data_IF_304635183363
#
_entry.id   IF_304635183363
#
_cell.length_a   1.000
_cell.length_b   1.000
_cell.length_c   1.000
_cell.angle_alpha   90.00
_cell.angle_beta   90.00
_cell.angle_gamma   90.00
#
_symmetry.space_group_name_H-M   'P 1'
#
loop_
_entity.id
_entity.type
_entity.pdbx_description
1 polymer ?
#
# COMPACT_ATOMS: atom_id res chain seq x y z
N UNK A 1 4.99 -17.31 13.69
CA UNK A 1 5.89 -15.91 13.77
C UNK A 1 5.09 -14.80 13.01
N UNK A 2 4.68 -14.02 13.93
CA UNK A 2 4.28 -12.81 14.35
C UNK A 2 3.64 -12.42 12.57
N UNK A 3 2.49 -12.17 12.58
CA UNK A 3 2.03 -11.76 11.01
C UNK A 3 2.24 -10.04 10.72
N UNK A 4 3.82 -9.82 11.07
CA UNK A 4 4.13 -8.32 11.00
C UNK A 4 3.67 -7.98 9.78
N UNK A 5 3.51 -6.94 9.90
CA UNK A 5 3.20 -6.05 8.15
C UNK A 5 2.03 -4.56 8.78
N UNK A 6 2.06 -3.73 7.31
CA UNK A 6 1.16 -2.46 7.77
C UNK A 6 -0.14 -2.69 7.03
N UNK A 7 -1.17 -1.93 7.32
CA UNK A 7 -2.00 -2.00 6.22
C UNK A 7 -1.92 -0.86 5.54
N UNK A 8 -2.24 -1.05 3.86
CA UNK A 8 -2.55 0.16 3.18
C UNK A 8 -3.99 0.87 2.85
N UNK A 9 -3.83 1.76 2.74
CA UNK A 9 -5.33 2.45 2.19
C UNK A 9 -5.14 3.46 1.21
N UNK A 10 -5.93 3.80 0.36
CA UNK A 10 -5.90 4.77 -0.83
C UNK A 10 -7.16 5.12 -0.40
N UNK A 11 -7.57 6.57 -0.43
CA UNK A 11 -8.45 7.23 0.01
C UNK A 11 -9.28 6.66 1.21
N UNK A 12 -8.81 6.54 1.72
CA UNK A 12 -9.45 5.64 3.45
C UNK A 12 -10.07 4.43 2.99
N UNK A 13 -9.89 4.22 1.99
CA UNK A 13 -9.78 1.98 1.66
C UNK A 13 -9.45 1.43 1.66
N UNK A 14 -9.78 0.17 2.40
CA UNK A 14 -8.61 -0.37 2.49
C UNK A 14 -8.26 -1.75 1.44
N UNK A 15 -6.90 -1.54 1.01
CA UNK A 15 -6.33 -2.24 -0.27
C UNK A 15 -5.94 -3.48 0.13
N UNK A 16 -5.08 -4.00 1.18
CA UNK A 16 -4.14 -4.69 1.31
C UNK A 16 -3.02 -4.93 2.77
N UNK A 17 -2.92 -5.81 3.16
CA UNK A 17 -1.52 -6.02 4.29
C UNK A 17 -0.59 -6.45 3.88
N UNK A 18 0.73 -5.44 3.99
CA UNK A 18 1.74 -5.64 3.12
C UNK A 18 2.76 -5.41 4.27
N UNK A 19 4.60 -5.78 4.27
CA UNK A 19 5.29 -5.57 4.51
C UNK A 19 6.47 -4.51 3.81
N UNK A 20 6.66 -4.48 2.71
CA UNK A 20 6.97 -3.95 1.65
C UNK A 20 6.18 -3.07 0.74
N UNK A 21 6.44 -1.91 0.29
CA UNK A 21 5.07 -1.23 -0.94
C UNK A 21 6.62 0.12 -1.46
N UNK A 22 6.29 -0.04 -2.75
CA UNK A 22 7.04 1.43 -3.96
C UNK A 22 6.10 2.20 -4.13
N UNK A 23 6.41 2.95 -4.68
CA UNK A 23 4.96 3.86 -5.71
C UNK A 23 6.51 4.67 -6.76
N UNK A 24 5.81 4.60 -7.98
CA UNK A 24 6.09 5.05 -9.13
C UNK A 24 5.75 6.14 -9.25
N UNK A 25 5.48 6.92 -9.57
CA UNK A 25 4.99 8.54 -9.58
C UNK A 25 5.20 8.51 -11.34
N UNK A 26 6.12 8.18 -11.89
CA UNK A 26 6.11 8.47 -13.74
C UNK A 26 5.60 7.79 -13.95
N UNK A 27 5.03 6.83 -13.57
CA UNK A 27 3.79 5.61 -13.89
C UNK A 27 2.54 5.30 -13.68
N UNK A 28 2.92 5.96 -12.34
CA UNK A 28 1.69 5.87 -11.35
C UNK A 28 0.93 4.69 -11.02
N UNK A 29 1.61 4.10 -10.25
CA UNK A 29 1.73 2.82 -10.15
C UNK A 29 2.30 2.28 -8.79
N UNK A 30 2.41 1.08 -7.95
CA UNK A 30 2.70 1.10 -6.90
C UNK A 30 3.03 -0.96 -6.74
N UNK A 31 4.41 -1.28 -5.75
CA UNK A 31 4.41 -2.54 -5.56
C UNK A 31 4.14 -2.70 -4.29
N UNK A 32 3.70 -3.80 -4.35
CA UNK A 32 3.04 -5.03 -2.86
C UNK A 32 4.04 -5.74 -2.82
N UNK A 33 4.73 -5.76 -1.23
CA UNK A 33 5.91 -6.94 -1.32
C UNK A 33 7.16 -7.28 -2.38
N UNK A 34 7.28 -6.10 -3.07
CA UNK A 34 8.30 -6.31 -4.28
C UNK A 34 7.71 -7.68 -5.29
N UNK A 35 6.65 -7.74 -5.48
CA UNK A 35 6.11 -8.79 -6.16
C UNK A 35 5.29 -8.37 -6.88
N UNK A 36 3.92 -7.67 -6.59
CA UNK A 36 2.92 -7.76 -7.34
C UNK A 36 2.78 -5.56 -7.48
N UNK A 37 2.75 -5.23 -8.54
CA UNK A 37 2.59 -3.71 -9.34
C UNK A 37 1.15 -3.67 -9.53
N UNK A 38 0.85 -2.77 -9.37
CA UNK A 38 -1.17 -2.40 -10.06
C UNK A 38 -0.95 -0.47 -10.20
N UNK A 39 -1.57 -0.57 -10.93
CA UNK A 39 -1.90 1.32 -11.16
C UNK A 39 -2.65 1.74 -9.36
N UNK A 40 -1.72 3.15 -9.42
CA UNK A 40 -2.49 3.78 -8.29
C UNK A 40 -3.99 4.23 -8.92
N UNK A 41 -5.10 4.82 -7.76
CA UNK A 41 -5.98 5.14 -8.16
C UNK A 41 -6.07 6.73 -9.05
N UNK A 42 -6.88 7.19 -10.14
CA UNK A 42 -6.79 8.19 -11.15
C UNK A 42 -6.66 9.51 -10.04
N UNK A 43 -7.88 9.30 -9.15
CA UNK A 43 -8.10 10.25 -8.09
C UNK A 43 -8.04 10.16 -6.54
N UNK A 44 -6.76 9.83 -6.75
CA UNK A 44 -5.74 9.35 -5.41
C UNK A 44 -5.63 11.06 -4.33
N UNK A 45 -6.33 11.01 -3.07
CA UNK A 45 -6.02 12.09 -2.41
C UNK A 45 -5.02 12.11 -1.30
N UNK A 46 -5.27 10.87 -0.92
CA UNK A 46 -3.95 10.52 0.40
C UNK A 46 -3.77 8.75 0.07
N UNK A 47 -2.91 8.49 0.95
CA UNK A 47 -2.24 7.05 0.87
C UNK A 47 -1.86 7.43 2.85
N UNK A 48 -2.52 6.33 3.15
CA UNK A 48 -2.19 6.23 4.85
C UNK A 48 -1.89 4.44 5.06
N UNK A 49 -1.17 4.46 6.47
CA UNK A 49 -0.30 3.23 6.45
C UNK A 49 -0.84 3.30 7.92
N UNK A 50 -1.29 2.27 8.56
CA UNK A 50 -1.61 1.51 9.63
C UNK A 50 -0.64 0.14 9.79
N UNK A 51 0.32 0.77 10.89
CA UNK A 51 1.18 -0.40 11.77
C UNK A 51 0.17 -0.89 13.07
N UNK A 52 -0.36 -1.83 13.30
CA UNK A 52 -1.25 -2.47 14.23
C UNK A 52 -0.09 -3.26 14.81
N UNK A 53 0.02 -2.39 16.24
CA UNK A 53 1.41 -2.75 17.26
C UNK A 53 -0.14 -3.26 18.38
N UNK A 54 0.76 -5.00 18.56
CA UNK A 54 0.55 -5.83 19.39
C UNK A 54 0.44 -5.19 20.61
#
# INVERSE_FOLDING_TARGET
>A
MSEGGFLIKFNGKEETRCYAIAFDYDKWEYTINNKETRELPENLEAITLEVKGE
#
